data_IF_034688257640
#
_entry.id   IF_034688257640
#
_cell.length_a   1.000
_cell.length_b   1.000
_cell.length_c   1.000
_cell.angle_alpha   90.00
_cell.angle_beta   90.00
_cell.angle_gamma   90.00
#
_symmetry.space_group_name_H-M   'P 1'
#
loop_
_entity.id
_entity.type
_entity.pdbx_description
1 polymer ?
#
# COMPACT_ATOMS: atom_id res chain seq x y z
N UNK A 1 -50.84 46.70 -16.99
CA UNK A 1 -49.96 45.78 -16.15
C UNK A 1 -50.57 45.11 -15.12
N UNK A 2 -50.79 44.25 -15.49
CA UNK A 2 -50.17 42.59 -14.91
C UNK A 2 -49.59 42.94 -13.22
N UNK A 3 -50.22 42.20 -12.54
CA UNK A 3 -50.53 41.01 -12.24
C UNK A 3 -50.91 40.59 -10.58
N UNK A 4 -51.87 39.64 -10.48
CA UNK A 4 -51.85 38.19 -10.41
C UNK A 4 -51.69 38.42 -9.06
N UNK A 5 -52.55 37.57 -7.60
CA UNK A 5 -52.55 36.88 -6.79
C UNK A 5 -52.03 35.61 -6.80
N UNK A 6 -50.96 35.09 -5.61
CA UNK A 6 -50.74 33.96 -5.50
C UNK A 6 -51.26 33.77 -3.82
N UNK A 7 -52.21 32.58 -3.41
CA UNK A 7 -52.01 31.05 -3.24
C UNK A 7 -50.95 30.58 -2.35
N UNK A 8 -51.20 30.26 -0.95
CA UNK A 8 -50.88 29.52 -0.14
C UNK A 8 -51.70 28.22 -0.15
N UNK A 9 -50.86 27.35 -1.24
CA UNK A 9 -51.31 25.78 -1.31
C UNK A 9 -49.87 25.32 -0.13
N UNK A 10 -50.12 24.70 0.73
CA UNK A 10 -49.58 24.22 1.68
C UNK A 10 -49.30 22.69 1.09
N UNK A 11 -48.24 22.05 0.89
CA UNK A 11 -48.44 20.88 0.47
C UNK A 11 -47.82 20.23 1.07
N UNK A 12 -48.01 19.13 2.15
CA UNK A 12 -47.70 18.19 2.86
C UNK A 12 -46.88 16.81 1.62
N UNK A 13 -45.68 16.84 2.11
CA UNK A 13 -44.26 15.65 1.27
C UNK A 13 -44.23 15.33 2.28
N UNK A 14 -45.24 13.34 2.64
CA UNK A 14 -45.22 12.33 3.28
C UNK A 14 -43.70 12.21 2.86
N UNK A 15 -42.49 12.36 3.49
CA UNK A 15 -40.69 11.83 3.12
C UNK A 15 -41.15 10.28 4.08
N UNK A 16 -41.24 9.12 3.45
CA UNK A 16 -41.67 7.81 3.41
C UNK A 16 -39.51 7.34 3.52
N UNK A 17 -38.73 7.35 4.34
CA UNK A 17 -37.62 7.13 5.28
C UNK A 17 -37.58 5.76 5.06
N UNK A 18 -37.06 5.55 4.06
CA UNK A 18 -36.55 3.70 3.86
C UNK A 18 -35.09 3.68 5.12
N UNK A 19 -35.52 2.96 5.90
CA UNK A 19 -33.97 2.53 6.61
C UNK A 19 -33.91 1.40 6.06
N UNK A 20 -32.86 1.76 5.65
CA UNK A 20 -31.69 0.29 5.14
C UNK A 20 -30.79 0.21 6.18
N UNK A 21 -31.47 -1.08 6.82
CA UNK A 21 -31.14 -2.19 7.61
C UNK A 21 -29.47 -2.20 6.51
N UNK A 22 -28.29 -1.74 7.44
CA UNK A 22 -26.66 -2.29 6.81
C UNK A 22 -26.69 -3.63 7.59
N UNK A 23 -27.04 -4.90 6.92
CA UNK A 23 -26.47 -5.98 7.28
C UNK A 23 -24.57 -5.71 7.00
N UNK A 24 -24.08 -5.34 8.59
CA UNK A 24 -22.76 -5.56 8.78
C UNK A 24 -22.59 -6.87 8.87
N UNK A 25 -22.60 -7.37 7.32
CA UNK A 25 -21.34 -8.50 7.27
C UNK A 25 -20.39 -8.15 7.37
N UNK A 26 -19.85 -8.66 8.98
CA UNK A 26 -18.18 -8.38 9.49
C UNK A 26 -17.62 -9.36 8.65
N UNK A 27 -17.67 -9.05 7.37
CA UNK A 27 -16.53 -9.50 6.77
C UNK A 27 -15.36 -9.06 7.68
N UNK A 28 -14.63 -10.45 8.09
CA UNK A 28 -13.37 -10.21 8.59
C UNK A 28 -12.60 -9.14 7.27
N UNK A 29 -11.98 -8.32 7.37
CA UNK A 29 -10.87 -7.54 6.18
C UNK A 29 -9.94 -8.81 6.18
N UNK A 30 -9.79 -9.05 4.72
CA UNK A 30 -8.73 -9.56 4.54
C UNK A 30 -7.56 -9.49 5.37
N UNK A 31 -6.90 -10.11 6.41
CA UNK A 31 -5.90 -9.67 7.32
C UNK A 31 -4.21 -9.43 6.23
N UNK A 32 -4.46 -9.28 5.48
CA UNK A 32 -3.64 -9.14 4.42
C UNK A 32 -2.94 -7.28 4.90
N UNK A 33 -1.86 -7.56 5.45
CA UNK A 33 -1.00 -6.07 5.46
C UNK A 33 0.08 -5.93 4.45
N UNK A 34 -0.42 -4.74 4.04
CA UNK A 34 0.03 -4.35 2.59
C UNK A 34 1.79 -3.35 3.12
N UNK A 35 2.77 -3.63 2.11
CA UNK A 35 3.86 -2.80 2.44
C UNK A 35 4.29 -1.98 1.39
N UNK A 36 4.67 -0.98 1.13
CA UNK A 36 5.45 -0.62 -0.08
C UNK A 36 7.15 -0.40 0.52
N UNK A 37 7.78 -0.97 -0.62
CA UNK A 37 9.21 -0.43 -0.28
C UNK A 37 10.08 0.54 -1.87
N UNK A 38 10.22 1.24 -1.80
CA UNK A 38 11.37 2.09 -2.68
C UNK A 38 12.58 1.95 -2.49
N UNK A 39 13.13 2.00 -3.64
CA UNK A 39 14.51 1.98 -3.98
C UNK A 39 15.39 3.16 -5.05
N UNK A 40 16.11 3.76 -4.83
CA UNK A 40 16.78 4.57 -5.60
C UNK A 40 18.22 4.61 -5.93
N UNK A 41 18.48 4.44 -7.41
CA UNK A 41 19.75 4.10 -7.51
C UNK A 41 20.79 5.02 -7.90
N UNK A 42 21.89 5.46 -7.86
CA UNK A 42 22.71 6.98 -7.54
C UNK A 42 23.00 7.25 -9.17
N UNK A 43 22.45 6.57 -10.49
CA UNK A 43 22.09 7.17 -11.50
C UNK A 43 20.57 7.94 -11.98
N UNK A 44 20.14 7.76 -10.90
CA UNK A 44 18.97 8.09 -10.53
C UNK A 44 17.45 7.48 -11.01
N UNK A 45 17.49 5.88 -11.20
CA UNK A 45 16.57 5.25 -11.71
C UNK A 45 16.14 4.72 -10.59
N UNK A 46 15.09 4.27 -10.73
CA UNK A 46 14.02 3.73 -9.07
C UNK A 46 13.29 2.96 -9.51
N UNK A 47 13.49 2.04 -8.25
CA UNK A 47 11.62 0.71 -8.06
C UNK A 47 10.88 1.42 -7.27
N UNK A 48 9.68 0.87 -7.53
CA UNK A 48 8.84 0.73 -6.22
C UNK A 48 8.40 -0.52 -6.34
N UNK A 49 8.01 -0.97 -5.14
CA UNK A 49 7.76 -2.68 -4.94
C UNK A 49 6.74 -2.45 -4.36
N UNK A 50 5.68 -3.38 -3.94
CA UNK A 50 4.61 -3.30 -2.77
C UNK A 50 4.40 -4.82 -2.55
N UNK A 51 4.29 -5.16 -1.38
CA UNK A 51 4.24 -6.71 -1.09
C UNK A 51 2.69 -6.83 0.46
N UNK A 52 2.78 -8.25 0.15
CA UNK A 52 1.48 -8.45 1.06
C UNK A 52 1.63 -9.76 1.93
N UNK A 53 1.08 -9.86 3.25
CA UNK A 53 1.30 -11.27 3.39
C UNK A 53 0.27 -10.84 5.03
N UNK A 54 0.07 -12.65 5.13
CA UNK A 54 -1.23 -12.64 6.08
C UNK A 54 -0.55 -12.56 7.61
N UNK A 55 -1.07 -11.38 8.27
CA UNK A 55 -0.58 -10.94 9.64
C UNK A 55 -0.66 -12.01 10.67
N UNK A 56 -2.30 -12.60 10.66
CA UNK A 56 -2.27 -13.44 11.85
C UNK A 56 -1.40 -14.85 11.72
N UNK A 57 -0.87 -15.19 10.69
CA UNK A 57 0.19 -16.33 11.09
C UNK A 57 1.34 -16.33 10.20
N UNK A 58 1.97 -15.34 9.95
CA UNK A 58 3.22 -14.28 9.42
C UNK A 58 4.13 -14.99 10.63
N UNK A 59 5.13 -14.89 10.88
CA UNK A 59 6.33 -15.53 11.67
C UNK A 59 7.22 -13.85 11.72
N UNK A 60 7.98 -13.89 12.62
CA UNK A 60 8.65 -12.78 13.20
C UNK A 60 9.42 -12.55 11.94
N UNK A 61 10.01 -13.23 11.22
CA UNK A 61 10.86 -13.31 10.35
C UNK A 61 10.76 -14.21 8.79
N UNK A 62 10.15 -13.04 7.36
CA UNK A 62 9.39 -14.28 6.77
C UNK A 62 10.61 -14.07 5.84
N UNK A 63 10.79 -15.10 5.26
CA UNK A 63 12.14 -15.50 4.31
C UNK A 63 12.06 -16.79 3.02
N UNK A 64 11.97 -16.26 1.94
CA UNK A 64 11.44 -16.79 0.46
C UNK A 64 12.44 -16.77 -0.48
N UNK A 65 12.37 -18.25 -1.07
CA UNK A 65 13.44 -17.95 -2.14
C UNK A 65 12.94 -19.41 -3.29
N UNK A 66 13.11 -18.54 -4.20
CA UNK A 66 13.10 -19.07 -5.55
C UNK A 66 12.01 -19.51 -6.14
N UNK A 67 12.12 -20.14 -7.26
CA UNK A 67 10.44 -20.24 -7.82
C UNK A 67 9.43 -21.47 -7.21
N UNK A 68 8.61 -21.00 -7.16
CA UNK A 68 6.72 -21.68 -6.81
C UNK A 68 6.36 -21.15 -5.49
N UNK A 69 5.58 -21.99 -4.68
CA UNK A 69 4.58 -21.55 -3.75
C UNK A 69 5.90 -20.75 -2.45
N UNK A 70 5.41 -19.80 -2.36
CA UNK A 70 5.95 -19.00 -1.61
C UNK A 70 5.54 -19.58 0.09
N UNK A 71 6.21 -19.18 1.40
CA UNK A 71 5.19 -20.18 3.32
C UNK A 71 4.50 -19.02 3.25
N UNK A 72 4.88 -17.84 3.38
CA UNK A 72 4.34 -16.33 4.40
C UNK A 72 3.89 -15.56 3.33
N UNK A 73 4.78 -15.10 2.42
CA UNK A 73 4.35 -14.08 1.05
C UNK A 73 3.21 -14.00 0.23
N UNK A 74 2.09 -13.35 0.32
CA UNK A 74 0.91 -13.77 -0.86
C UNK A 74 1.11 -13.15 -1.64
N UNK A 75 2.15 -11.51 -1.88
CA UNK A 75 1.97 -10.80 -3.08
C UNK A 75 2.92 -10.02 -3.13
N UNK A 76 3.83 -9.86 -3.85
CA UNK A 76 5.18 -8.70 -4.87
C UNK A 76 5.00 -8.82 -5.84
N UNK A 77 4.82 -7.31 -5.99
CA UNK A 77 4.90 -6.64 -7.57
C UNK A 77 6.08 -5.38 -7.31
N UNK A 78 6.86 -5.00 -8.43
CA UNK A 78 7.77 -4.32 -8.47
C UNK A 78 7.99 -3.51 -9.83
N UNK A 79 7.71 -2.22 -9.86
CA UNK A 79 7.89 -1.39 -10.28
C UNK A 79 9.21 -0.11 -11.01
N UNK A 80 9.82 -0.32 -12.05
CA UNK A 80 11.22 0.13 -12.42
C UNK A 80 10.56 1.30 -13.31
N UNK A 81 11.66 2.34 -12.91
CA UNK A 81 11.29 4.01 -13.60
C UNK A 81 12.94 4.24 -13.81
N UNK A 82 12.60 5.11 -15.05
CA UNK A 82 14.24 6.00 -15.16
C UNK A 82 14.49 7.04 -14.81
N UNK A 83 15.65 7.95 -15.09
CA UNK A 83 15.83 9.13 -14.30
C UNK A 83 14.79 9.91 -14.83
N UNK A 84 13.61 9.67 -15.60
CA UNK A 84 12.86 10.97 -16.46
C UNK A 84 12.05 10.65 -15.26
N UNK A 85 11.71 9.57 -14.38
CA UNK A 85 10.52 8.75 -13.71
C UNK A 85 9.30 8.38 -14.91
N UNK A 86 9.82 7.82 -16.07
CA UNK A 86 9.25 7.37 -17.43
C UNK A 86 9.22 5.32 -16.45
N UNK A 87 8.29 4.56 -16.79
CA UNK A 87 8.25 3.72 -16.50
C UNK A 87 8.88 2.90 -17.62
N UNK A 88 9.69 1.86 -17.20
CA UNK A 88 10.36 0.82 -17.40
C UNK A 88 9.66 -0.15 -17.71
N UNK A 89 9.02 -0.82 -16.85
CA UNK A 89 8.26 -2.12 -16.33
C UNK A 89 7.89 -2.59 -15.41
N UNK A 90 6.63 -3.48 -14.90
CA UNK A 90 6.09 -4.26 -13.94
C UNK A 90 6.14 -5.59 -14.08
N UNK A 91 6.79 -6.10 -12.49
CA UNK A 91 6.96 -7.20 -12.75
C UNK A 91 5.92 -7.98 -11.15
N UNK A 92 5.26 -8.99 -11.49
CA UNK A 92 4.59 -9.65 -10.75
C UNK A 92 5.27 -10.89 -10.37
N UNK A 93 6.06 -10.27 -9.40
CA UNK A 93 7.01 -11.49 -9.00
C UNK A 93 6.53 -12.94 -7.84
N UNK A 94 5.56 -12.45 -6.53
CA UNK A 94 4.78 -13.51 -6.20
C UNK A 94 3.51 -12.88 -6.75
N UNK A 95 2.21 -14.07 -6.94
CA UNK A 95 1.10 -13.97 -6.73
C UNK A 95 0.39 -14.42 -6.27
N UNK A 96 -0.52 -14.64 -5.30
CA UNK A 96 -1.52 -15.53 -4.85
C UNK A 96 -0.50 -16.63 -4.04
N UNK A 97 0.52 -16.39 -3.57
CA UNK A 97 1.19 -17.45 -2.68
C UNK A 97 2.37 -18.30 -3.47
N UNK A 98 2.65 -17.46 -5.02
CA UNK A 98 2.96 -18.23 -6.10
C UNK A 98 4.69 -17.60 -6.56
N UNK A 99 5.61 -17.49 -6.18
CA UNK A 99 6.76 -16.78 -7.08
C UNK A 99 7.57 -17.56 -8.48
N UNK A 100 6.71 -16.30 -9.46
CA UNK A 100 7.58 -16.83 -10.77
C UNK A 100 8.74 -16.75 -10.89
N UNK A 101 10.05 -16.07 -10.21
CA UNK A 101 11.17 -15.85 -10.52
C UNK A 101 12.13 -16.94 -10.00
N UNK A 102 12.80 -17.22 -10.94
CA UNK A 102 14.22 -18.72 -10.55
C UNK A 102 15.09 -18.44 -9.25
N UNK A 103 15.21 -16.75 -9.93
CA UNK A 103 16.39 -16.34 -8.36
C UNK A 103 15.80 -15.59 -7.42
N UNK A 104 14.47 -15.80 -7.21
CA UNK A 104 13.68 -14.92 -6.03
C UNK A 104 14.56 -15.05 -4.82
N UNK A 105 14.47 -13.73 -4.01
CA UNK A 105 15.47 -13.88 -2.29
C UNK A 105 14.59 -12.80 -1.94
N UNK A 106 14.03 -12.79 -1.29
CA UNK A 106 13.35 -12.12 0.09
C UNK A 106 13.19 -12.62 1.24
N UNK A 107 13.59 -11.23 1.98
CA UNK A 107 14.05 -11.39 3.52
C UNK A 107 13.24 -10.26 4.19
N UNK A 108 12.05 -10.15 5.45
CA UNK A 108 11.59 -9.21 5.65
C UNK A 108 11.32 -9.56 7.49
N UNK A 109 11.78 -8.52 8.26
CA UNK A 109 11.34 -8.79 9.35
C UNK A 109 10.44 -8.20 9.80
N UNK A 110 8.91 -8.65 10.21
CA UNK A 110 7.83 -8.23 10.85
C UNK A 110 7.83 -7.58 11.81
N UNK A 111 8.12 -7.71 13.08
CA UNK A 111 8.88 -6.82 14.29
C UNK A 111 9.63 -5.37 13.65
N UNK A 112 9.95 -5.30 13.55
CA UNK A 112 10.94 -3.78 12.82
C UNK A 112 10.73 -3.23 11.37
N UNK A 113 9.95 -4.07 10.59
CA UNK A 113 9.01 -3.22 9.32
C UNK A 113 10.37 -3.44 8.35
N UNK A 114 11.25 -3.88 8.32
CA UNK A 114 12.60 -3.93 7.35
C UNK A 114 12.79 -4.82 6.58
N UNK A 115 13.03 -4.70 5.44
CA UNK A 115 13.73 -5.97 4.69
C UNK A 115 15.40 -5.56 5.02
N UNK A 116 16.07 -7.03 4.67
CA UNK A 116 17.21 -7.36 5.21
C UNK A 116 17.87 -8.29 4.01
N UNK A 117 19.29 -8.53 4.72
CA UNK A 117 19.20 -9.80 3.75
C UNK A 117 19.94 -10.20 2.34
N UNK A 118 20.01 -10.77 1.59
CA UNK A 118 19.55 -11.24 0.24
C UNK A 118 18.84 -11.02 -0.23
N UNK A 119 18.74 -10.41 -1.65
CA UNK A 119 17.71 -9.60 -1.59
C UNK A 119 17.56 -10.04 -3.85
N UNK A 120 16.71 -10.37 -4.30
CA UNK A 120 16.53 -10.80 -5.68
C UNK A 120 15.32 -11.20 -6.16
N UNK A 121 14.71 -9.83 -6.77
CA UNK A 121 13.31 -9.39 -7.15
C UNK A 121 13.10 -9.00 -8.31
N UNK A 122 11.67 -9.04 -9.10
CA UNK A 122 11.42 -8.92 -10.19
C UNK A 122 11.86 -10.26 -11.34
N UNK A 123 11.70 -10.06 -12.21
CA UNK A 123 12.56 -11.08 -13.82
C UNK A 123 12.77 -12.20 -13.48
N UNK A 124 13.82 -12.99 -13.85
CA UNK A 124 13.72 -14.32 -13.31
C UNK A 124 13.02 -15.35 -14.19
N UNK A 125 12.28 -15.07 -15.45
CA UNK A 125 11.71 -15.60 -16.27
C UNK A 125 12.94 -16.19 -17.63
N UNK A 126 13.95 -15.94 -17.11
CA UNK A 126 15.06 -16.14 -18.56
C UNK A 126 14.54 -15.42 -20.04
N UNK A 127 13.61 -14.16 -19.68
CA UNK A 127 13.48 -13.25 -20.56
C UNK A 127 14.44 -12.00 -21.16
N UNK A 128 15.03 -12.03 -22.52
CA UNK A 128 15.68 -10.48 -22.64
C UNK A 128 15.34 -9.50 -22.40
N UNK A 129 15.75 -8.29 -21.78
CA UNK A 129 15.28 -6.83 -21.40
C UNK A 129 14.53 -7.20 -19.84
N UNK A 130 14.52 -8.05 -19.48
CA UNK A 130 14.16 -8.14 -18.01
C UNK A 130 14.85 -7.17 -17.26
N UNK A 131 14.22 -6.84 -16.44
CA UNK A 131 14.74 -6.09 -15.52
C UNK A 131 14.68 -6.07 -13.69
N UNK A 132 15.32 -6.26 -13.01
CA UNK A 132 15.66 -7.24 -11.84
C UNK A 132 16.55 -6.41 -10.98
N UNK A 133 15.68 -6.51 -9.04
CA UNK A 133 16.95 -6.11 -8.32
C UNK A 133 17.43 -6.45 -7.93
N UNK A 134 18.60 -6.71 -7.63
CA UNK A 134 19.49 -7.75 -6.62
C UNK A 134 20.40 -7.27 -5.77
N UNK A 135 20.71 -8.29 -5.16
CA UNK A 135 22.20 -7.89 -3.79
C UNK A 135 22.17 -8.43 -2.40
N UNK A 136 22.60 -7.16 -1.63
CA UNK A 136 22.03 -7.29 -0.26
C UNK A 136 21.79 -5.85 0.61
N UNK A 137 20.77 -6.28 1.01
CA UNK A 137 20.54 -4.77 1.56
C UNK A 137 21.56 -4.35 2.35
N UNK A 138 21.17 -2.95 2.55
CA UNK A 138 22.27 -2.69 4.22
C UNK A 138 23.86 -2.46 3.23
N UNK A 139 23.90 -2.90 2.18
CA UNK A 139 25.66 -2.98 1.66
C UNK A 139 25.40 -2.78 0.10
N UNK A 140 24.69 -3.59 -0.61
CA UNK A 140 24.66 -3.28 -2.28
C UNK A 140 23.77 -3.51 -2.58
N UNK A 141 22.70 -2.81 -3.53
CA UNK A 141 22.17 -3.25 -4.36
C UNK A 141 21.98 -2.87 -6.04
N UNK A 142 21.66 -4.00 -6.89
CA UNK A 142 21.99 -3.52 -7.99
C UNK A 142 20.23 -3.47 -8.86
N UNK A 143 19.98 -2.56 -9.77
CA UNK A 143 19.37 -2.88 -11.04
C UNK A 143 20.39 -3.10 -12.17
N UNK A 144 19.47 -4.51 -13.01
CA UNK A 144 20.07 -4.94 -14.01
C UNK A 144 18.92 -5.54 -15.04
N UNK A 145 19.24 -5.62 -16.05
CA UNK A 145 18.98 -5.99 -16.94
C UNK A 145 19.70 -7.02 -17.58
N UNK A 146 18.36 -8.00 -18.06
CA UNK A 146 18.71 -8.98 -19.29
C UNK A 146 19.42 -9.23 -20.28
N UNK A 147 20.19 -9.77 -20.76
CA UNK A 147 20.59 -9.62 -22.00
C UNK A 147 21.48 -10.76 -22.36
N UNK A 148 21.42 -11.21 -23.68
CA UNK A 148 21.94 -11.92 -24.79
C UNK A 148 21.37 -13.49 -24.31
N UNK A 149 20.32 -13.09 -24.96
CA UNK A 149 18.65 -14.43 -24.83
C UNK A 149 18.75 -15.02 -23.18
N UNK A 150 18.96 -13.68 -22.14
CA UNK A 150 18.95 -14.56 -20.97
C UNK A 150 20.37 -15.10 -20.32
N UNK A 151 21.29 -15.03 -20.81
CA UNK A 151 22.76 -15.76 -20.45
C UNK A 151 23.31 -15.07 -20.03
N UNK A 152 23.37 -13.53 -19.39
CA UNK A 152 23.82 -12.70 -19.42
C UNK A 152 23.02 -11.29 -18.69
N UNK A 153 23.56 -10.83 -17.85
CA UNK A 153 23.09 -9.36 -17.31
C UNK A 153 23.96 -7.80 -17.40
N UNK A 154 23.51 -6.75 -17.18
CA UNK A 154 24.06 -6.07 -17.68
C UNK A 154 23.71 -5.03 -16.25
N UNK A 155 24.70 -4.54 -15.68
CA UNK A 155 24.31 -3.13 -14.60
C UNK A 155 23.67 -2.14 -15.36
N UNK A 156 22.32 -1.89 -15.05
CA UNK A 156 21.78 -0.62 -15.41
C UNK A 156 22.17 0.63 -14.12
N UNK A 157 22.20 0.87 -13.14
CA UNK A 157 21.99 1.45 -11.59
C UNK A 157 22.50 0.43 -10.33
N UNK A 158 22.98 1.40 -9.56
CA UNK A 158 23.57 0.96 -8.13
C UNK A 158 22.78 1.50 -6.82
N UNK A 159 23.08 1.47 -5.78
CA UNK A 159 23.39 2.19 -4.64
C UNK A 159 24.21 1.56 -3.20
N UNK A 160 24.37 2.26 -1.66
CA UNK A 160 24.61 1.36 -1.35
C UNK A 160 24.03 0.45 -0.53
N UNK A 161 22.72 -0.08 -1.04
CA UNK A 161 21.97 -1.07 -0.63
C UNK A 161 21.02 -0.58 0.57
N UNK A 162 20.61 0.94 0.02
CA UNK A 162 19.80 1.74 0.81
C UNK A 162 18.43 1.30 0.10
N UNK A 163 17.51 0.94 0.91
CA UNK A 163 16.05 0.90 0.99
C UNK A 163 14.77 1.48 1.93
N UNK A 164 13.83 1.99 1.20
CA UNK A 164 13.01 2.60 2.28
C UNK A 164 11.91 1.29 2.31
N UNK A 165 11.29 1.04 3.54
CA UNK A 165 10.16 0.23 3.66
C UNK A 165 8.63 0.83 4.42
N UNK A 166 7.87 1.04 4.24
CA UNK A 166 6.09 1.45 4.75
C UNK A 166 5.33 0.51 4.81
N UNK A 167 4.57 1.11 5.90
CA UNK A 167 2.87 0.16 5.84
C UNK A 167 2.40 1.13 5.13
N UNK A 168 1.99 0.13 4.96
CA UNK A 168 0.44 1.30 3.98
C UNK A 168 -1.15 1.15 4.67
N UNK A 169 -1.49 2.11 5.45
CA UNK A 169 -2.62 2.44 5.95
C UNK A 169 -3.83 1.72 5.62
N UNK A 170 -4.47 1.14 6.64
CA UNK A 170 -5.85 -0.11 6.29
C UNK A 170 -6.72 1.60 6.35
N UNK A 171 -7.70 1.45 5.05
CA UNK A 171 -8.68 2.40 5.05
C UNK A 171 -9.59 2.59 6.39
N UNK A 172 -9.68 1.69 7.17
CA UNK A 172 -10.11 1.67 8.55
C UNK A 172 -9.83 2.52 9.66
N UNK A 173 -8.61 2.27 9.64
CA UNK A 173 -7.93 3.38 10.68
C UNK A 173 -8.05 5.16 10.56
N UNK A 174 -8.00 5.53 9.04
CA UNK A 174 -8.20 6.85 8.40
C UNK A 174 -9.48 6.99 8.62
N UNK A 175 -10.47 6.24 8.76
CA UNK A 175 -11.92 6.43 9.27
C UNK A 175 -12.01 6.78 10.72
N UNK A 176 -11.75 6.18 11.26
CA UNK A 176 -11.68 6.21 12.64
C UNK A 176 -11.36 7.62 13.16
N UNK A 177 -10.13 8.32 12.89
CA UNK A 177 -9.34 9.43 12.84
C UNK A 177 -10.22 10.81 12.59
N UNK A 178 -11.11 10.77 11.57
CA UNK A 178 -11.99 11.39 10.88
C UNK A 178 -13.39 11.66 11.61
N UNK A 179 -13.59 10.35 12.45
CA UNK A 179 -15.02 10.11 13.52
C UNK A 179 -14.35 11.05 14.75
N UNK A 180 -13.24 11.18 14.96
CA UNK A 180 -12.25 11.76 16.61
C UNK A 180 -12.29 13.16 16.78
N UNK A 181 -12.29 13.73 15.03
CA UNK A 181 -11.77 15.32 15.10
C UNK A 181 -13.42 15.90 15.08
N UNK A 182 -14.90 15.25 14.12
CA UNK A 182 -15.88 16.02 14.72
C UNK A 182 -16.19 16.43 15.88
N UNK A 183 -15.64 15.06 16.88
CA UNK A 183 -16.68 15.14 17.91
C UNK A 183 -15.94 15.97 19.04
N UNK A 184 -14.78 16.76 18.41
CA UNK A 184 -13.95 17.74 19.76
C UNK A 184 -14.49 19.41 19.00
N UNK A 185 -15.64 19.43 18.37
CA UNK A 185 -15.62 20.34 17.38
C UNK A 185 -17.45 21.04 18.33
N UNK A 186 -17.67 19.81 19.06
CA UNK A 186 -19.60 20.36 19.96
C UNK A 186 -19.62 20.44 20.97
N UNK A 187 -18.59 20.12 21.94
CA UNK A 187 -18.66 20.71 23.24
C UNK A 187 -18.64 21.91 23.99
N UNK A 188 -17.97 23.05 23.22
CA UNK A 188 -17.41 23.99 23.56
C UNK A 188 -18.26 25.21 23.70
N UNK A 189 -19.49 24.97 23.96
CA UNK A 189 -20.69 26.21 24.30
C UNK A 189 -21.92 26.14 24.90
N UNK A 190 -21.88 26.09 26.21
CA UNK A 190 -22.95 27.10 27.13
C UNK A 190 -22.61 27.09 28.46
N UNK A 191 -22.48 28.14 28.50
CA UNK A 191 -22.33 28.62 29.80
C UNK A 191 -23.08 30.09 29.83
N UNK A 192 -23.99 30.09 30.16
CA UNK A 192 -24.76 31.29 30.23
C UNK A 192 -25.07 31.39 31.84
N UNK A 193 -24.56 32.21 32.28
CA UNK A 193 -24.95 32.92 33.73
C UNK A 193 -26.66 33.12 34.08
N UNK A 194 -26.55 32.14 35.18
CA UNK A 194 -27.73 32.36 36.59
C UNK A 194 -27.52 33.70 37.41
N UNK A 195 -28.38 34.44 37.07
CA UNK A 195 -27.96 35.47 38.01
C UNK A 195 -29.27 35.70 38.87
N UNK A 196 -29.17 35.19 40.08
CA UNK A 196 -30.43 35.43 41.11
C UNK A 196 -30.63 36.39 41.16
N UNK A 197 -32.40 37.13 41.28
CA UNK A 197 -32.62 38.00 41.88
C UNK A 197 -32.65 38.23 43.27
N UNK A 198 -32.73 39.36 43.89
CA UNK A 198 -32.87 39.52 45.35
C UNK A 198 -32.52 40.48 46.06
N UNK A 199 -33.68 41.11 46.34
CA UNK A 199 -34.09 42.37 47.33
C UNK A 199 -34.01 43.72 47.19
#
# INVERSE_FOLDING_TARGET
MKNLLNKISATVSASAVLAMALALETANPAQAIEFNFSWKGDAGYSALGTFSYDETTAPSIISESGKGQTKDLDSLSVSFFDPSNMPLGTYNTVTGGVSNSQFFKFNFNTSTQSLFGAFDVAGGQFIDGELFLQGTIGSKLELRQTANKATTSILVDQNSGAITVSQVPEPAAVLGLLAFGALGATLGRNKKLVSSEKA
#
